data_IF_738739211068
#
_entry.id   IF_738739211068
#
_cell.length_a   1.000
_cell.length_b   1.000
_cell.length_c   1.000
_cell.angle_alpha   90.00
_cell.angle_beta   90.00
_cell.angle_gamma   90.00
#
_symmetry.space_group_name_H-M   'P 1'
#
loop_
_entity.id
_entity.type
_entity.pdbx_description
1 polymer ?
#
# COMPACT_ATOMS: atom_id res chain seq x y z
N UNK A 1 -12.41 18.79 -9.51
CA UNK A 1 -11.11 18.56 -9.00
C UNK A 1 -9.59 19.21 -9.42
N UNK A 2 -8.79 19.02 -9.12
CA UNK A 2 -7.44 19.60 -9.64
C UNK A 2 -6.44 18.57 -10.69
N UNK A 3 -6.06 18.91 -11.71
CA UNK A 3 -5.25 18.50 -12.53
C UNK A 3 -4.14 17.65 -11.59
N UNK A 4 -3.29 16.30 -12.00
CA UNK A 4 -2.57 15.84 -11.24
C UNK A 4 -1.22 16.10 -12.26
N UNK A 5 -0.33 17.12 -12.76
CA UNK A 5 0.69 17.02 -13.45
C UNK A 5 1.37 15.67 -13.48
N UNK A 6 1.82 15.66 -12.23
CA UNK A 6 3.08 14.78 -12.21
C UNK A 6 2.84 14.01 -12.26
N UNK A 7 1.69 12.97 -12.76
CA UNK A 7 1.43 11.58 -13.66
C UNK A 7 1.83 11.37 -15.13
N UNK A 8 2.22 12.80 -15.71
CA UNK A 8 2.92 13.19 -16.97
C UNK A 8 3.78 12.53 -17.45
N UNK A 9 4.89 12.38 -17.19
CA UNK A 9 6.24 11.71 -17.08
C UNK A 9 5.63 10.31 -17.40
N UNK A 10 4.63 9.50 -17.70
CA UNK A 10 3.93 8.10 -17.35
C UNK A 10 3.34 8.45 -19.11
N UNK A 11 3.29 8.79 -19.70
CA UNK A 11 1.98 9.22 -21.00
C UNK A 11 2.90 10.14 -22.17
N UNK A 12 3.83 10.50 -21.99
CA UNK A 12 4.47 11.42 -23.16
C UNK A 12 5.24 10.95 -24.14
N UNK A 13 6.01 11.39 -25.40
CA UNK A 13 6.70 10.85 -25.87
C UNK A 13 8.01 10.60 -25.03
N UNK A 14 8.58 11.32 -24.64
CA UNK A 14 10.04 11.08 -23.58
C UNK A 14 9.90 9.88 -22.89
N UNK A 15 8.65 9.45 -22.50
CA UNK A 15 8.33 8.57 -21.39
C UNK A 15 9.53 7.14 -20.88
N UNK A 16 10.44 6.93 -22.22
CA UNK A 16 11.37 6.02 -22.23
C UNK A 16 12.57 6.29 -21.81
N UNK A 17 12.83 7.55 -21.27
CA UNK A 17 14.14 8.43 -20.57
C UNK A 17 12.87 8.84 -19.07
N UNK A 18 12.12 9.66 -19.17
CA UNK A 18 11.60 9.89 -17.35
C UNK A 18 11.90 8.42 -16.78
N UNK A 19 11.05 7.60 -17.08
CA UNK A 19 10.65 6.47 -16.49
C UNK A 19 11.67 5.85 -15.76
N UNK A 20 13.19 6.08 -15.98
CA UNK A 20 14.37 5.12 -15.25
C UNK A 20 14.59 6.26 -14.53
N UNK A 21 14.88 7.87 -14.86
CA UNK A 21 14.67 8.90 -13.96
C UNK A 21 14.43 8.70 -12.72
N UNK A 22 12.92 8.52 -12.81
CA UNK A 22 12.07 8.40 -11.72
C UNK A 22 12.44 7.05 -10.63
N UNK A 23 12.27 6.43 -11.35
CA UNK A 23 12.79 4.68 -11.00
C UNK A 23 13.80 5.23 -10.06
N UNK A 24 15.10 5.29 -10.74
CA UNK A 24 16.31 6.05 -9.99
C UNK A 24 16.18 6.39 -8.61
N UNK A 25 15.64 7.36 -8.80
CA UNK A 25 14.83 8.76 -7.51
C UNK A 25 14.25 8.09 -6.32
N UNK A 26 13.22 7.34 -7.01
CA UNK A 26 12.11 6.14 -6.21
C UNK A 26 13.34 4.97 -5.08
N UNK A 27 14.27 4.54 -5.79
CA UNK A 27 15.18 3.74 -5.35
C UNK A 27 16.17 4.40 -3.92
N UNK A 28 16.91 5.42 -4.78
CA UNK A 28 17.43 6.10 -4.09
C UNK A 28 16.76 6.54 -2.49
N UNK A 29 15.55 7.14 -2.70
CA UNK A 29 14.78 7.45 -1.73
C UNK A 29 14.12 6.49 -0.41
N UNK A 30 14.28 5.50 -0.91
CA UNK A 30 13.55 4.12 -0.15
C UNK A 30 15.19 3.70 0.45
N UNK A 31 16.35 3.79 -0.09
CA UNK A 31 17.93 3.83 0.68
C UNK A 31 18.08 4.94 1.37
N UNK A 32 17.11 5.77 1.84
CA UNK A 32 17.35 7.44 2.61
C UNK A 32 17.95 8.04 2.11
N UNK A 33 18.08 7.97 0.74
CA UNK A 33 19.45 9.28 -0.11
C UNK A 33 18.69 10.28 -0.56
N UNK A 34 18.21 10.94 0.15
CA UNK A 34 17.00 12.10 -0.62
C UNK A 34 17.40 12.88 -1.68
N UNK A 35 18.62 12.81 -1.73
CA UNK A 35 19.04 14.48 -2.60
C UNK A 35 20.43 13.60 -3.33
N UNK A 36 20.32 13.61 -5.03
CA UNK A 36 21.10 13.06 -5.91
C UNK A 36 21.26 14.29 -6.87
N UNK A 37 22.81 14.19 -7.18
CA UNK A 37 23.48 14.84 -8.03
C UNK A 37 23.21 14.61 -9.46
N UNK A 38 22.91 15.43 -10.79
CA UNK A 38 23.37 15.00 -12.38
C UNK A 38 23.97 14.04 -12.84
N UNK A 39 25.12 14.68 -12.34
CA UNK A 39 26.60 13.95 -12.54
C UNK A 39 26.49 12.33 -12.10
N UNK A 40 26.08 11.88 -10.96
CA UNK A 40 25.67 10.41 -10.24
C UNK A 40 24.46 9.95 -11.06
N UNK A 41 23.63 10.89 -11.50
CA UNK A 41 21.93 9.90 -12.34
C UNK A 41 22.55 9.83 -13.66
N UNK A 42 23.15 10.86 -14.45
CA UNK A 42 23.82 10.65 -15.63
C UNK A 42 24.94 8.82 -15.76
N UNK A 43 25.64 9.19 -14.65
CA UNK A 43 26.56 7.90 -14.30
C UNK A 43 25.75 6.42 -14.78
N UNK A 44 24.70 6.58 -13.80
CA UNK A 44 23.53 5.60 -13.68
C UNK A 44 23.02 5.00 -14.96
N UNK A 45 22.38 6.37 -15.47
CA UNK A 45 21.91 6.15 -16.55
C UNK A 45 22.79 5.79 -17.99
N UNK A 46 24.14 6.15 -17.71
CA UNK A 46 24.53 5.44 -19.29
C UNK A 46 25.04 4.01 -18.94
N UNK A 47 24.82 3.50 -17.85
CA UNK A 47 25.05 1.99 -17.84
C UNK A 47 23.95 1.37 -18.51
N UNK A 48 22.94 1.64 -18.66
CA UNK A 48 21.40 1.11 -19.05
C UNK A 48 21.57 1.33 -21.27
N UNK A 49 21.97 0.32 -21.91
CA UNK A 49 21.88 0.28 -23.65
C UNK A 49 21.17 1.22 -23.79
N UNK A 50 19.45 1.78 -23.47
CA UNK A 50 18.75 2.83 -24.23
C UNK A 50 18.95 3.91 -24.64
N UNK A 51 20.48 4.36 -23.23
CA UNK A 51 20.73 6.05 -23.38
C UNK A 51 22.33 6.12 -23.31
N UNK A 52 22.77 5.00 -24.58
CA UNK A 52 23.94 5.31 -25.12
C UNK A 52 24.31 6.57 -25.97
N UNK A 53 22.91 7.26 -26.84
CA UNK A 53 23.00 8.62 -27.18
C UNK A 53 22.60 10.06 -26.34
N UNK A 54 22.53 9.12 -25.18
CA UNK A 54 21.66 10.42 -24.15
C UNK A 54 23.14 11.32 -23.32
N UNK A 55 22.53 12.56 -23.14
CA UNK A 55 23.73 13.67 -22.65
C UNK A 55 23.28 14.26 -21.49
N UNK A 56 24.33 15.11 -21.10
CA UNK A 56 23.86 16.06 -19.64
C UNK A 56 23.24 16.90 -20.18
N UNK A 57 23.09 17.61 -21.56
CA UNK A 57 22.16 18.67 -21.97
C UNK A 57 21.16 17.88 -21.77
N UNK A 58 20.29 16.81 -22.22
CA UNK A 58 19.36 16.37 -22.46
C UNK A 58 19.14 15.72 -20.79
N UNK A 59 20.02 15.48 -20.51
CA UNK A 59 19.55 15.05 -18.67
C UNK A 59 18.98 16.25 -18.08
N UNK A 60 19.63 17.56 -18.42
CA UNK A 60 19.46 18.81 -17.41
C UNK A 60 17.73 19.18 -17.85
N UNK A 61 17.71 19.15 -19.19
CA UNK A 61 16.29 19.44 -19.83
C UNK A 61 15.09 18.39 -19.12
N UNK A 62 15.24 17.43 -18.95
CA UNK A 62 14.57 16.40 -18.72
C UNK A 62 14.41 16.78 -16.99
N UNK A 63 15.26 17.20 -16.51
CA UNK A 63 15.29 17.37 -14.87
C UNK A 63 14.44 18.45 -14.56
N UNK A 64 14.82 19.49 -15.76
CA UNK A 64 13.90 20.60 -15.47
C UNK A 64 12.74 20.25 -15.37
N UNK A 65 12.02 19.46 -16.87
CA UNK A 65 10.52 19.38 -16.97
C UNK A 65 9.83 18.34 -16.25
N UNK A 66 10.73 17.41 -14.97
CA UNK A 66 10.08 16.80 -14.26
C UNK A 66 10.06 17.73 -12.92
N UNK A 67 11.26 19.48 -13.39
CA UNK A 67 10.53 19.80 -11.84
C UNK A 67 9.45 20.79 -11.87
N UNK A 68 9.42 21.00 -13.04
CA UNK A 68 8.07 21.64 -13.69
C UNK A 68 6.80 21.05 -13.30
N UNK A 69 6.43 19.84 -13.41
CA UNK A 69 5.07 19.07 -13.59
C UNK A 69 5.31 18.47 -11.73
N UNK A 70 5.94 19.11 -10.71
CA UNK A 70 6.52 18.89 -9.52
C UNK A 70 6.70 17.31 -8.90
N UNK A 71 7.03 17.02 -9.79
CA UNK A 71 7.90 15.55 -9.58
C UNK A 71 8.80 15.69 -8.86
N UNK A 72 9.89 16.63 -9.07
CA UNK A 72 11.36 16.73 -8.60
C UNK A 72 11.07 18.03 -7.81
N UNK A 73 11.98 18.15 -6.62
CA UNK A 73 12.53 19.65 -6.33
C UNK A 73 14.13 19.69 -6.04
N UNK A 74 14.57 20.86 -7.06
CA UNK A 74 15.93 21.25 -7.38
C UNK A 74 16.48 22.09 -5.80
N UNK A 75 17.50 22.12 -5.42
CA UNK A 75 18.19 22.76 -4.44
C UNK A 75 19.17 23.10 -4.80
N UNK A 76 20.34 24.23 -4.87
CA UNK A 76 21.44 24.89 -5.30
C UNK A 76 22.18 24.16 -3.88
N UNK A 77 23.11 23.24 -4.14
CA UNK A 77 24.06 23.27 -3.29
C UNK A 77 25.24 24.25 -2.95
N UNK A 78 25.06 24.14 -1.12
CA UNK A 78 26.02 25.59 -1.21
C UNK A 78 27.35 25.01 -0.07
N UNK A 79 27.18 23.54 0.17
CA UNK A 79 28.05 22.77 1.21
C UNK A 79 29.32 22.35 0.58
N UNK A 80 30.63 23.37 1.41
CA UNK A 80 32.05 22.66 1.12
C UNK A 80 32.79 23.34 0.16
N UNK A 81 32.87 24.38 -0.48
CA UNK A 81 33.28 24.87 -1.19
C UNK A 81 34.66 24.79 -0.54
N UNK A 82 35.97 24.02 -1.06
CA UNK A 82 37.30 24.06 -1.09
C UNK A 82 38.35 24.29 -1.82
N UNK A 83 37.88 23.63 -3.44
CA UNK A 83 38.50 24.96 -4.64
C UNK A 83 37.61 25.76 -4.88
N UNK A 84 38.82 26.61 -5.24
CA UNK A 84 38.26 27.87 -6.17
C UNK A 84 37.91 27.83 -7.81
N UNK A 85 38.09 26.28 -8.31
CA UNK A 85 37.52 25.52 -9.57
C UNK A 85 36.28 24.70 -9.72
N UNK A 86 36.12 24.98 -7.93
CA UNK A 86 34.52 24.46 -8.14
C UNK A 86 33.12 25.23 -8.17
N UNK A 87 34.32 26.85 -7.84
CA UNK A 87 33.01 27.93 -7.84
C UNK A 87 31.96 28.20 -9.01
N UNK A 88 32.63 28.41 -10.16
CA UNK A 88 32.12 28.02 -11.30
C UNK A 88 30.81 27.35 -11.71
N UNK A 89 30.82 26.51 -10.97
CA UNK A 89 29.71 24.92 -11.82
C UNK A 89 28.64 25.49 -10.21
N UNK A 90 27.73 25.92 -10.50
CA UNK A 90 26.33 25.73 -10.72
C UNK A 90 25.88 24.31 -10.14
N UNK A 91 26.26 23.55 -8.66
CA UNK A 91 25.93 22.36 -8.60
C UNK A 91 24.74 22.35 -7.84
N UNK A 92 23.36 21.87 -8.49
CA UNK A 92 22.38 21.80 -8.10
C UNK A 92 21.96 20.18 -7.78
N UNK A 93 21.13 19.94 -7.02
CA UNK A 93 20.64 18.36 -6.30
C UNK A 93 19.28 18.20 -6.41
N UNK A 94 19.03 17.51 -6.91
CA UNK A 94 17.29 17.16 -6.82
C UNK A 94 17.18 15.95 -5.92
N UNK A 95 15.86 16.56 -5.66
CA UNK A 95 14.96 15.16 -4.77
C UNK A 95 13.44 14.48 -5.79
N UNK A 96 13.01 13.36 -5.06
CA UNK A 96 11.53 13.41 -5.82
C UNK A 96 10.83 13.59 -4.37
N UNK A 97 9.38 14.77 -4.59
CA UNK A 97 8.77 14.40 -4.27
C UNK A 97 7.59 13.64 -3.72
N UNK A 98 7.11 14.24 -2.21
CA UNK A 98 5.98 13.05 -1.74
C UNK A 98 5.19 12.46 -2.78
N UNK A 99 4.93 12.89 -3.77
CA UNK A 99 3.98 13.05 -4.75
C UNK A 99 4.73 11.62 -5.09
N UNK A 100 5.90 12.45 -6.05
CA UNK A 100 6.19 11.29 -6.82
C UNK A 100 6.64 9.60 -6.11
N UNK A 101 6.65 9.87 -5.01
CA UNK A 101 7.05 8.41 -4.48
C UNK A 101 5.70 7.46 -4.38
N UNK A 102 4.36 8.12 -3.94
CA UNK A 102 3.54 7.82 -4.07
C UNK A 102 3.00 7.15 -5.13
N UNK A 103 3.07 7.93 -6.55
CA UNK A 103 3.39 7.51 -8.10
C UNK A 103 3.93 6.06 -8.19
N UNK A 104 5.35 6.48 -7.52
CA UNK A 104 5.84 5.06 -8.20
C UNK A 104 5.47 4.44 -7.43
N UNK A 105 5.69 4.32 -6.02
CA UNK A 105 4.81 3.41 -5.74
C UNK A 105 3.57 2.11 -6.31
N UNK A 106 2.73 3.64 -7.14
CA UNK A 106 1.75 2.40 -7.44
C UNK A 106 2.00 2.29 -8.70
N UNK A 107 2.77 2.39 -9.32
CA UNK A 107 3.36 1.92 -10.78
C UNK A 107 4.46 0.43 -10.85
N UNK A 108 5.11 0.58 -9.46
CA UNK A 108 5.51 -0.50 -9.28
C UNK A 108 4.36 -1.53 -8.68
N UNK A 109 3.69 -1.46 -8.01
CA UNK A 109 2.13 -2.03 -7.82
C UNK A 109 1.73 -2.94 -9.43
N UNK A 110 1.46 -1.47 -10.27
CA UNK A 110 0.79 -2.17 -11.33
C UNK A 110 2.03 -3.16 -12.36
N UNK A 111 2.96 -2.73 -12.30
CA UNK A 111 3.95 -3.53 -13.04
C UNK A 111 4.08 -4.80 -12.57
N UNK A 112 4.00 -5.21 -11.49
CA UNK A 112 4.22 -6.29 -10.36
C UNK A 112 2.90 -6.86 -11.09
N UNK A 113 1.11 -6.77 -10.83
CA UNK A 113 0.24 -7.20 -11.37
C UNK A 113 0.35 -7.98 -12.96
N UNK A 114 1.37 -7.27 -13.74
CA UNK A 114 1.26 -8.12 -14.95
C UNK A 114 1.98 -9.29 -14.89
N UNK A 115 3.12 -8.83 -14.19
CA UNK A 115 3.98 -10.52 -13.65
C UNK A 115 3.58 -11.78 -12.79
N UNK A 116 2.89 -10.90 -12.01
CA UNK A 116 1.85 -11.92 -10.92
C UNK A 116 0.57 -11.29 -10.83
N UNK A 117 -0.10 -12.11 -11.45
CA UNK A 117 -1.23 -11.59 -11.66
C UNK A 117 -2.13 -12.94 -10.73
N UNK A 118 -3.01 -12.38 -9.63
CA UNK A 118 -3.86 -13.42 -8.92
C UNK A 118 -3.12 -13.29 -7.05
N UNK A 119 -3.78 -12.24 -6.26
CA UNK A 119 -3.81 -12.22 -5.10
C UNK A 119 -3.15 -13.47 -4.13
N UNK A 120 -2.55 -13.76 -2.85
CA UNK A 120 -2.67 -14.36 -2.28
C UNK A 120 -3.62 -15.30 -1.27
N UNK A 121 -4.38 -16.16 -1.22
CA UNK A 121 -5.49 -16.70 -0.12
C UNK A 121 -4.59 -16.98 1.01
N UNK A 122 -3.75 -16.33 1.40
CA UNK A 122 -3.67 -16.67 2.86
C UNK A 122 -4.56 -16.67 4.16
N UNK A 123 -4.13 -18.07 5.04
CA UNK A 123 -4.70 -18.02 6.13
C UNK A 123 -4.31 -17.54 7.24
N UNK A 124 -2.83 -16.88 7.11
CA UNK A 124 -2.44 -16.56 8.35
C UNK A 124 -2.76 -15.16 8.62
N UNK A 125 -3.65 -14.25 7.36
CA UNK A 125 -4.27 -13.16 7.24
C UNK A 125 -5.65 -13.45 8.64
N UNK A 126 -6.47 -13.99 8.35
CA UNK A 126 -7.35 -14.70 9.45
C UNK A 126 -7.39 -14.85 10.53
N UNK A 127 -6.16 -15.92 11.02
CA UNK A 127 -5.66 -15.95 12.01
C UNK A 127 -5.00 -14.95 12.85
N UNK A 128 -4.17 -13.61 11.87
CA UNK A 128 -4.10 -12.51 12.52
C UNK A 128 -5.58 -11.02 13.13
N UNK A 129 -6.24 -11.63 11.85
CA UNK A 129 -7.72 -10.80 12.42
C UNK A 129 -8.09 -11.01 13.59
N UNK A 130 -8.02 -12.17 13.96
CA UNK A 130 -8.76 -12.92 15.38
C UNK A 130 -8.22 -12.76 16.37
N UNK A 131 -6.58 -12.92 16.32
CA UNK A 131 -5.87 -12.71 17.15
C UNK A 131 -6.20 -11.42 17.85
N UNK A 132 -6.21 -10.21 16.91
CA UNK A 132 -5.99 -8.85 17.49
C UNK A 132 -7.54 -8.65 17.58
N UNK A 133 -8.90 -9.48 17.37
CA UNK A 133 -9.91 -9.30 17.69
C UNK A 133 -10.13 -9.78 19.19
N UNK A 134 -9.33 -10.60 19.54
CA UNK A 134 -9.22 -11.34 20.69
C UNK A 134 -8.63 -10.19 21.65
N UNK A 135 -7.38 -10.20 21.69
CA UNK A 135 -6.59 -9.33 21.88
C UNK A 135 -7.97 -7.41 22.21
N UNK A 136 -8.47 -7.07 21.32
CA UNK A 136 -8.83 -6.15 21.74
C UNK A 136 -10.23 -6.09 22.61
N UNK A 137 -10.93 -7.52 22.62
CA UNK A 137 -12.58 -7.70 22.81
C UNK A 137 -12.25 -8.77 23.87
N UNK A 138 -11.53 -9.20 24.85
CA UNK A 138 -11.30 -9.93 26.03
C UNK A 138 -12.41 -9.01 27.00
N UNK A 139 -12.97 -10.24 27.24
CA UNK A 139 -13.83 -9.41 28.65
C UNK A 139 -12.96 -9.89 29.87
N UNK A 140 -13.35 -8.88 30.96
CA UNK A 140 -13.51 -9.31 31.93
C UNK A 140 -14.77 -8.47 33.04
N UNK A 141 -14.72 -9.14 34.10
CA UNK A 141 -16.24 -8.57 34.92
C UNK A 141 -15.27 -8.11 36.10
N UNK A 142 -15.78 -6.82 36.57
CA UNK A 142 -15.18 -6.21 38.40
C UNK A 142 -16.61 -5.14 38.29
N UNK A 143 -16.74 -5.89 39.93
CA UNK A 143 -18.29 -5.50 40.40
C UNK A 143 -19.27 -4.58 39.64
N UNK A 144 -19.18 -6.04 38.69
CA UNK A 144 -20.67 -6.56 37.98
C UNK A 144 -21.03 -5.68 36.54
N UNK A 145 -19.59 -5.11 36.25
CA UNK A 145 -19.42 -4.69 34.96
C UNK A 145 -18.23 -5.30 33.96
N UNK A 146 -18.99 -5.20 32.43
CA UNK A 146 -18.07 -6.11 32.05
C UNK A 146 -16.97 -4.94 31.36
N UNK A 147 -16.20 -5.14 31.48
CA UNK A 147 -14.65 -4.50 31.18
C UNK A 147 -14.20 -4.88 29.59
N UNK A 148 -14.21 -4.38 29.33
CA UNK A 148 -12.96 -4.99 27.56
C UNK A 148 -11.90 -4.32 27.86
N UNK A 149 -10.52 -5.14 27.41
CA UNK A 149 -9.13 -4.61 27.64
C UNK A 149 -8.32 -3.92 26.85
N UNK A 150 -8.97 -3.42 25.72
CA UNK A 150 -8.83 -2.02 24.90
C UNK A 150 -9.46 -0.99 25.70
N UNK A 151 -9.84 -0.87 26.87
CA UNK A 151 -10.41 0.66 27.42
C UNK A 151 -9.18 0.72 28.15
N UNK A 152 -8.50 -0.43 28.85
CA UNK A 152 -7.60 -0.33 29.44
C UNK A 152 -6.24 -0.02 28.67
N UNK A 153 -5.67 -0.51 27.49
CA UNK A 153 -4.87 -0.41 27.08
C UNK A 153 -4.10 0.99 27.48
N UNK A 154 -2.67 1.34 26.76
CA UNK A 154 -2.46 2.62 26.37
C UNK A 154 -2.75 3.19 25.10
N UNK A 155 -2.92 3.93 24.54
CA UNK A 155 -3.50 4.91 23.45
C UNK A 155 -2.80 4.38 21.86
N UNK A 156 -1.78 4.36 23.01
CA UNK A 156 -0.35 3.55 21.37
C UNK A 156 -0.44 2.42 21.31
N UNK A 157 -0.44 1.04 22.33
CA UNK A 157 -0.91 0.43 22.49
C UNK A 157 -2.22 -0.54 21.74
N UNK A 158 -3.52 0.42 21.81
CA UNK A 158 -4.08 0.62 21.50
C UNK A 158 -4.66 0.45 19.63
N UNK A 159 -3.92 1.95 19.60
CA UNK A 159 -3.50 2.00 18.22
C UNK A 159 -2.87 1.30 17.29
N UNK A 160 -1.69 0.81 17.94
CA UNK A 160 -0.75 -0.80 17.19
C UNK A 160 -1.80 -1.98 16.97
N UNK A 161 -2.84 -2.51 17.99
CA UNK A 161 -3.43 -3.46 17.39
C UNK A 161 -4.51 -3.07 16.51
N UNK A 162 -5.23 -1.99 16.80
CA UNK A 162 -6.26 -1.33 16.07
C UNK A 162 -5.66 -1.40 14.26
N UNK A 163 -4.39 -0.59 14.26
CA UNK A 163 -3.82 -0.61 13.08
C UNK A 163 -3.31 -1.86 12.45
N UNK A 164 -3.12 -3.21 13.12
CA UNK A 164 -3.06 -4.30 12.91
C UNK A 164 -4.20 -4.98 12.15
N UNK A 165 -4.91 -4.89 13.10
CA UNK A 165 -6.21 -5.63 12.87
C UNK A 165 -6.73 -5.19 11.15
N UNK A 166 -6.71 -3.74 11.05
CA UNK A 166 -7.32 -3.14 9.83
C UNK A 166 -6.73 -3.25 8.60
N UNK A 167 -4.92 -3.22 8.97
CA UNK A 167 -3.70 -3.50 7.66
C UNK A 167 -4.44 -5.24 7.22
N UNK A 168 -4.24 -6.22 8.28
CA UNK A 168 -4.60 -7.67 7.93
C UNK A 168 -6.37 -7.76 7.24
N UNK A 169 -7.01 -6.83 7.83
CA UNK A 169 -8.30 -7.37 7.43
C UNK A 169 -8.35 -6.63 5.77
N UNK A 170 -7.54 -5.65 5.28
CA UNK A 170 -7.75 -4.94 4.04
C UNK A 170 -6.96 -5.83 3.24
N UNK A 171 -5.51 -6.37 3.88
CA UNK A 171 -5.05 -7.67 2.51
C UNK A 171 -5.73 -8.98 2.54
N UNK A 172 -6.68 -9.25 3.39
CA UNK A 172 -7.29 -10.24 3.07
C UNK A 172 -8.37 -9.63 2.00
N UNK A 173 -9.06 -8.97 2.16
CA UNK A 173 -10.30 -8.40 1.61
C UNK A 173 -9.43 -8.25 -0.16
N UNK A 174 -8.32 -7.49 -0.06
CA UNK A 174 -7.91 -6.96 -1.25
C UNK A 174 -7.42 -8.54 -2.16
N UNK A 175 -6.37 -9.25 -1.43
CA UNK A 175 -6.01 -10.92 -1.88
C UNK A 175 -7.17 -11.23 -2.32
N UNK A 176 -8.60 -11.66 -1.65
CA UNK A 176 -9.55 -12.55 -1.60
C UNK A 176 -10.38 -11.72 -3.29
N UNK A 177 -10.14 -10.75 -3.20
CA UNK A 177 -10.96 -9.51 -4.60
C UNK A 177 -9.83 -10.00 -5.87
N UNK A 178 -8.76 -10.33 -5.45
CA UNK A 178 -7.93 -10.19 -6.91
C UNK A 178 -7.73 -11.58 -7.11
N UNK A 179 -7.64 -12.64 -6.73
CA UNK A 179 -7.70 -13.84 -6.64
C UNK A 179 -8.63 -14.53 -7.16
N UNK A 180 -10.25 -13.77 -7.34
CA UNK A 180 -11.13 -14.17 -7.52
C UNK A 180 -11.54 -13.64 -9.06
N UNK A 181 -11.08 -12.06 -9.17
CA UNK A 181 -10.92 -11.57 -10.31
C UNK A 181 -9.87 -12.44 -11.02
N UNK A 182 -8.90 -13.04 -10.70
CA UNK A 182 -7.80 -13.85 -11.36
C UNK A 182 -8.38 -14.95 -12.05
N UNK A 183 -9.20 -15.60 -11.14
CA UNK A 183 -10.21 -17.02 -11.77
C UNK A 183 -10.84 -16.36 -12.85
N UNK A 184 -11.46 -15.80 -12.61
CA UNK A 184 -12.93 -15.45 -13.58
C UNK A 184 -12.02 -14.64 -15.19
N UNK A 185 -10.63 -14.10 -14.85
CA UNK A 185 -10.37 -14.10 -16.35
C UNK A 185 -9.23 -15.22 -16.47
N UNK A 186 -9.22 -16.17 -16.11
CA UNK A 186 -8.33 -17.36 -16.02
C UNK A 186 -9.95 -18.21 -17.13
N UNK A 187 -10.97 -18.29 -16.23
CA UNK A 187 -11.68 -19.39 -17.34
C UNK A 187 -12.18 -18.56 -18.31
N UNK A 188 -12.15 -17.29 -18.61
CA UNK A 188 -12.55 -16.78 -19.99
C UNK A 188 -11.56 -16.44 -20.71
N UNK A 189 -10.52 -16.81 -20.65
CA UNK A 189 -9.21 -16.91 -21.43
C UNK A 189 -9.44 -17.95 -22.94
N UNK A 190 -9.72 -17.59 -23.79
CA UNK A 190 -10.07 -18.50 -24.78
C UNK A 190 -8.08 -19.27 -25.16
N UNK A 191 -7.44 -18.81 -25.05
CA UNK A 191 -5.73 -19.39 -24.87
C UNK A 191 -5.45 -20.27 -24.50
N UNK A 192 -6.17 -21.27 -23.22
CA UNK A 192 -5.86 -22.09 -22.18
C UNK A 192 -5.94 -23.37 -22.97
N UNK A 193 -7.28 -23.79 -23.81
CA UNK A 193 -7.69 -25.11 -24.54
C UNK A 193 -6.53 -24.86 -25.46
N UNK A 194 -6.06 -24.34 -26.10
CA UNK A 194 -5.21 -24.49 -27.10
C UNK A 194 -3.68 -24.27 -26.44
N UNK A 195 -3.26 -24.42 -25.35
CA UNK A 195 -2.07 -24.35 -25.19
C UNK A 195 -1.06 -25.37 -23.90
N UNK A 196 -2.14 -26.43 -23.42
CA UNK A 196 -1.82 -27.14 -22.44
C UNK A 196 -2.22 -28.92 -23.04
N UNK A 197 -1.41 -29.45 -22.77
CA UNK A 197 -1.93 -30.97 -22.64
C UNK A 197 -3.08 -30.96 -21.57
N UNK A 198 -4.04 -31.95 -22.15
CA UNK A 198 -5.94 -32.00 -21.45
C UNK A 198 -4.93 -32.42 -19.86
N UNK A 199 -3.87 -32.87 -19.70
CA UNK A 199 -3.36 -33.77 -18.61
C UNK A 199 -3.00 -32.16 -17.46
N UNK A 200 -2.26 -31.28 -18.08
CA UNK A 200 -1.81 -30.27 -17.60
C UNK A 200 -2.49 -29.16 -16.82
N UNK A 201 -3.39 -29.31 -17.69
CA UNK A 201 -4.79 -28.42 -17.46
C UNK A 201 -5.49 -28.29 -16.60
N UNK A 202 -5.98 -30.10 -16.48
CA UNK A 202 -6.52 -30.44 -15.44
C UNK A 202 -5.75 -30.82 -14.01
N UNK A 203 -4.66 -30.97 -14.49
CA UNK A 203 -4.03 -30.63 -12.93
C UNK A 203 -3.67 -29.25 -12.23
N UNK A 204 -3.51 -28.58 -12.75
CA UNK A 204 -3.60 -27.21 -12.41
C UNK A 204 -4.97 -26.49 -12.04
N UNK A 205 -6.28 -27.04 -11.99
CA UNK A 205 -7.71 -26.63 -12.31
C UNK A 205 -8.06 -27.63 -10.75
N UNK A 206 -7.31 -28.61 -10.71
CA UNK A 206 -7.49 -29.36 -9.58
C UNK A 206 -6.66 -28.96 -8.31
N UNK A 207 -5.05 -28.28 -8.70
CA UNK A 207 -4.62 -27.29 -7.78
C UNK A 207 -5.74 -26.23 -6.96
N UNK A 208 -6.10 -25.90 -8.22
CA UNK A 208 -6.76 -24.30 -7.53
C UNK A 208 -8.04 -24.84 -6.76
N UNK A 209 -8.49 -25.35 -7.59
CA UNK A 209 -9.93 -26.39 -6.74
C UNK A 209 -9.72 -26.20 -5.24
N UNK A 210 -8.65 -27.01 -4.94
CA UNK A 210 -8.41 -27.74 -3.57
C UNK A 210 -7.63 -26.36 -2.76
N UNK A 211 -7.29 -25.38 -3.61
CA UNK A 211 -6.38 -24.22 -2.63
C UNK A 211 -7.59 -23.39 -2.47
N UNK A 212 -8.63 -22.95 -3.26
CA UNK A 212 -10.11 -22.28 -2.72
C UNK A 212 -10.49 -23.14 -2.08
N UNK A 213 -10.99 -24.44 -2.26
CA UNK A 213 -11.74 -25.60 -0.74
C UNK A 213 -11.09 -24.68 0.55
N UNK A 214 -9.94 -25.25 0.70
CA UNK A 214 -8.88 -25.14 1.89
C UNK A 214 -9.10 -23.59 2.23
N UNK A 215 -9.06 -22.56 1.88
CA UNK A 215 -8.86 -21.39 2.42
C UNK A 215 -10.58 -21.02 2.42
N UNK A 216 -11.77 -21.34 1.81
CA UNK A 216 -13.09 -21.34 2.22
C UNK A 216 -13.27 -21.80 3.41
N UNK A 217 -12.73 -23.10 3.76
CA UNK A 217 -12.73 -24.21 4.72
C UNK A 217 -12.24 -23.38 6.08
N UNK A 218 -11.38 -22.61 5.78
CA UNK A 218 -10.71 -21.92 7.01
C UNK A 218 -11.27 -20.53 6.99
N UNK A 219 -11.57 -20.22 6.41
CA UNK A 219 -12.32 -18.65 6.27
C UNK A 219 -14.31 -18.51 6.88
N UNK A 220 -14.64 -19.74 6.14
CA UNK A 220 -15.96 -20.60 7.20
C UNK A 220 -15.58 -20.44 8.89
N UNK A 221 -15.18 -21.38 9.27
CA UNK A 221 -14.55 -21.57 10.52
C UNK A 221 -14.32 -20.12 11.01
N UNK A 222 -13.49 -19.55 10.35
CA UNK A 222 -12.89 -18.06 11.62
C UNK A 222 -14.27 -17.51 11.62
N UNK A 223 -14.89 -17.06 10.33
CA UNK A 223 -16.18 -16.54 10.19
C UNK A 223 -17.02 -16.45 11.39
N UNK A 224 -17.90 -17.24 11.55
CA UNK A 224 -18.79 -17.48 12.49
C UNK A 224 -18.40 -16.72 14.40
N UNK A 225 -16.87 -16.85 14.35
CA UNK A 225 -16.29 -16.58 15.62
C UNK A 225 -15.87 -15.24 15.80
N UNK A 226 -15.63 -14.66 14.48
CA UNK A 226 -15.43 -13.19 14.71
C UNK A 226 -17.16 -12.79 14.43
N UNK A 227 -18.01 -12.92 13.89
CA UNK A 227 -19.19 -12.59 13.52
C UNK A 227 -19.94 -12.52 15.38
N UNK A 228 -19.47 -13.63 15.61
CA UNK A 228 -20.01 -14.14 17.33
C UNK A 228 -19.16 -12.95 17.86
N UNK A 229 -18.23 -12.43 17.84
CA UNK A 229 -17.33 -11.74 19.16
C UNK A 229 -18.31 -9.91 18.72
N UNK A 230 -17.92 -9.80 17.05
CA UNK A 230 -18.79 -8.27 16.68
C UNK A 230 -20.05 -8.04 16.86
N UNK A 231 -20.87 -9.47 17.10
CA UNK A 231 -22.45 -8.89 16.97
C UNK A 231 -22.80 -8.55 18.92
N UNK A 232 -21.79 -8.91 19.61
CA UNK A 232 -22.44 -8.74 21.32
C UNK A 232 -21.33 -7.44 21.64
N UNK A 233 -20.88 -6.56 20.94
CA UNK A 233 -19.79 -5.12 21.24
C UNK A 233 -21.12 -3.98 21.14
N UNK A 234 -21.25 -3.52 22.22
CA UNK A 234 -22.22 -2.17 22.73
C UNK A 234 -21.31 -1.36 22.06
N UNK A 235 -22.39 -0.07 21.48
CA UNK A 235 -22.03 1.00 20.88
C UNK A 235 -21.29 1.87 21.73
N UNK A 236 -21.14 1.96 23.26
CA UNK A 236 -20.29 2.60 23.73
C UNK A 236 -18.75 2.30 23.77
N UNK A 237 -18.43 1.21 23.81
CA UNK A 237 -17.32 0.35 23.80
C UNK A 237 -16.41 0.91 22.38
N UNK A 238 -17.02 1.13 20.86
CA UNK A 238 -17.11 1.17 20.20
C UNK A 238 -16.68 2.91 20.11
N UNK A 239 -17.51 3.64 20.43
CA UNK A 239 -17.28 5.04 20.87
C UNK A 239 -15.76 5.74 21.02
N UNK A 240 -15.88 4.85 22.39
CA UNK A 240 -14.50 5.08 23.53
C UNK A 240 -13.43 4.38 22.99
N UNK A 241 -13.27 3.52 21.65
CA UNK A 241 -12.10 3.35 21.31
C UNK A 241 -11.55 4.06 20.37
N UNK A 242 -12.98 4.48 19.34
CA UNK A 242 -12.78 5.88 17.91
C UNK A 242 -12.12 6.94 18.53
N UNK A 243 -12.70 7.48 19.97
CA UNK A 243 -12.02 8.55 20.98
C UNK A 243 -10.28 8.55 21.46
N UNK A 244 -10.17 7.13 22.05
CA UNK A 244 -8.84 7.30 21.97
C UNK A 244 -7.90 7.20 21.03
N UNK A 245 -7.97 6.26 20.06
CA UNK A 245 -7.33 6.41 18.47
C UNK A 245 -7.46 7.60 18.10
N UNK A 246 -8.28 8.29 17.98
CA UNK A 246 -8.08 9.65 17.72
C UNK A 246 -7.12 10.66 18.55
N UNK A 247 -7.29 10.73 19.85
CA UNK A 247 -6.61 11.64 20.64
C UNK A 247 -5.21 10.75 20.60
N UNK A 248 -4.88 9.72 20.36
CA UNK A 248 -3.70 9.19 19.63
C UNK A 248 -2.90 9.88 18.80
N UNK A 249 -3.76 9.77 17.41
CA UNK A 249 -3.35 10.50 15.99
C UNK A 249 -3.03 11.74 16.18
N UNK A 250 -3.96 12.61 16.99
CA UNK A 250 -3.84 13.89 17.38
C UNK A 250 -2.56 14.50 18.43
N UNK A 251 -2.06 13.48 19.02
CA UNK A 251 -0.41 13.40 19.81
C UNK A 251 0.61 13.61 18.66
N UNK A 252 0.53 12.99 17.64
CA UNK A 252 1.73 12.80 16.75
C UNK A 252 1.65 14.33 15.89
N UNK A 253 2.93 14.95 15.43
CA UNK A 253 2.92 16.36 15.45
C UNK A 253 2.87 15.64 13.95
N UNK A 254 2.00 16.43 13.00
CA UNK A 254 1.91 16.71 11.84
C UNK A 254 1.83 18.04 11.51
N UNK A 255 2.13 18.68 9.98
CA UNK A 255 1.90 19.23 9.22
C UNK A 255 0.48 19.93 8.85
N UNK A 256 -0.54 19.08 8.48
CA UNK A 256 -1.62 19.49 8.99
C UNK A 256 -2.43 18.83 9.49
N UNK A 257 -3.26 19.35 10.60
CA UNK A 257 -4.02 18.32 11.43
C UNK A 257 -5.21 18.14 10.87
N UNK A 258 -6.00 16.62 11.07
CA UNK A 258 -7.53 16.89 11.29
C UNK A 258 -8.13 17.22 11.96
N UNK A 259 -9.69 17.30 12.03
CA UNK A 259 -10.61 17.39 12.90
C UNK A 259 -10.49 15.96 13.70
N UNK A 260 -10.71 16.54 15.10
CA UNK A 260 -11.48 15.42 15.84
C UNK A 260 -12.50 14.48 15.59
N UNK A 261 -13.45 14.81 15.31
CA UNK A 261 -14.66 14.67 14.71
C UNK A 261 -14.56 13.62 13.69
N UNK A 262 -14.16 14.22 12.22
CA UNK A 262 -13.56 13.65 11.40
C UNK A 262 -13.12 12.48 11.81
N UNK A 263 -12.00 12.19 12.39
CA UNK A 263 -11.16 11.63 13.09
C UNK A 263 -12.22 9.80 13.40
N UNK A 264 -12.66 10.28 14.03
CA UNK A 264 -13.68 9.92 15.23
C UNK A 264 -14.54 9.04 14.50
N UNK A 265 -15.30 9.55 13.27
CA UNK A 265 -16.48 9.19 12.20
C UNK A 265 -15.46 7.95 11.09
N UNK A 266 -14.24 8.27 10.98
CA UNK A 266 -13.43 7.52 10.58
C UNK A 266 -12.67 6.01 10.90
N UNK A 267 -13.02 6.39 12.15
CA UNK A 267 -12.75 5.06 12.98
C UNK A 267 -13.94 4.22 13.31
N UNK A 268 -15.14 5.44 13.04
CA UNK A 268 -16.74 4.65 13.35
C UNK A 268 -16.83 3.50 12.05
N UNK A 269 -16.53 4.54 11.15
CA UNK A 269 -16.86 3.72 9.55
C UNK A 269 -15.91 2.42 9.02
N UNK A 270 -14.90 2.40 9.83
CA UNK A 270 -14.09 0.94 10.09
C UNK A 270 -14.33 0.06 10.86
N UNK A 271 -15.15 0.44 11.94
CA UNK A 271 -16.15 -0.41 13.01
C UNK A 271 -17.52 -1.06 12.35
N UNK A 272 -17.48 -0.67 11.57
CA UNK A 272 -18.80 -0.71 10.82
C UNK A 272 -18.69 -1.71 9.40
N UNK A 273 -17.51 -1.57 8.37
CA UNK A 273 -16.96 -1.60 7.72
C UNK A 273 -17.02 -3.45 8.33
N UNK A 274 -15.75 -3.07 9.14
CA UNK A 274 -15.63 -4.73 10.10
C UNK A 274 -16.72 -5.28 10.32
N UNK A 275 -17.94 -4.54 10.79
CA UNK A 275 -18.92 -5.66 11.48
C UNK A 275 -20.26 -6.34 10.17
N UNK A 276 -20.05 -5.07 8.80
CA UNK A 276 -21.22 -5.54 8.01
C UNK A 276 -20.31 -5.99 6.61
N UNK A 277 -18.75 -6.15 7.02
CA UNK A 277 -17.85 -7.35 5.73
C UNK A 277 -18.61 -8.02 6.63
N UNK A 278 -19.67 -8.85 5.43
CA UNK A 278 -19.79 -10.50 5.28
C UNK A 278 -18.70 -11.10 4.78
N UNK A 279 -18.11 -11.46 5.76
CA UNK A 279 -17.34 -13.08 5.19
C UNK A 279 -17.89 -13.97 4.20
N UNK A 280 -19.16 -14.07 4.85
CA UNK A 280 -20.17 -15.16 4.55
C UNK A 280 -20.28 -14.36 2.75
N UNK A 281 -20.27 -13.14 2.11
CA UNK A 281 -20.71 -13.06 0.61
C UNK A 281 -19.82 -13.67 -0.25
N UNK A 282 -18.91 -14.22 0.32
CA UNK A 282 -17.53 -14.44 -0.65
C UNK A 282 -17.98 -16.19 -1.13
N UNK A 283 -18.89 -16.54 0.12
CA UNK A 283 -19.92 -17.96 -0.26
C UNK A 283 -21.14 -17.95 -1.12
N UNK A 284 -21.66 -16.91 -1.28
CA UNK A 284 -22.57 -16.53 -2.26
C UNK A 284 -22.18 -16.46 -3.96
N UNK A 285 -21.23 -15.76 -3.84
CA UNK A 285 -21.35 -15.85 -5.71
C UNK A 285 -20.47 -17.36 -6.53
N UNK A 286 -20.08 -18.02 -5.74
CA UNK A 286 -19.98 -19.14 -6.59
C UNK A 286 -21.15 -20.26 -6.62
#
# INVERSE_FOLDING_TARGET
MKKIDEVKYLSTENTDRYRPIMRYFYLQHERLRQFISPEELFDYLSEIPQFKTYNMGALNQDLEQLTQWGNLKRRQDVGNISKIEDFKKKQFRYRCTPYTVEIERMVIALEKLGDTFGGSLEKTYIEKILSALVKLLKRSEKDGKINFAAINMSNSDLFGVWSELQDNFKKLTENATDYIAHIDDYLESENIEQNYTGSEYLKKKNELVQYLRNFMLALQRTTFRIEDMLSGIPKWFISAVAEKLADYYLKTPRAVQPDKDDLINDYLQQWEILRHSNFSKVNQKV
#
